data_IF_047214733703
#
_entry.id   IF_047214733703
#
_cell.length_a   1.000
_cell.length_b   1.000
_cell.length_c   1.000
_cell.angle_alpha   90.00
_cell.angle_beta   90.00
_cell.angle_gamma   90.00
#
_symmetry.space_group_name_H-M   'P 1'
#
loop_
_entity.id
_entity.type
_entity.pdbx_description
1 polymer ?
#
# COMPACT_ATOMS: atom_id res chain seq x y z
N UNK A 1 -10.77 14.32 -9.60
CA UNK A 1 -10.81 13.23 -10.60
C UNK A 1 -10.09 11.78 -9.98
N UNK A 2 -8.64 12.09 -8.95
CA UNK A 2 -8.32 11.18 -8.47
C UNK A 2 -9.25 9.71 -7.72
N UNK A 3 -10.42 10.37 -6.94
CA UNK A 3 -11.04 9.55 -6.07
C UNK A 3 -11.99 8.70 -7.35
N UNK A 4 -12.57 9.59 -8.19
CA UNK A 4 -13.22 8.46 -9.22
C UNK A 4 -12.53 7.45 -9.50
N UNK A 5 -11.27 7.59 -9.91
CA UNK A 5 -10.35 6.42 -10.72
C UNK A 5 -9.83 5.21 -9.92
N UNK A 6 -9.86 5.73 -8.35
CA UNK A 6 -9.53 4.59 -7.38
C UNK A 6 -10.68 3.88 -6.52
N UNK A 7 -12.16 4.22 -7.21
CA UNK A 7 -13.28 3.64 -7.10
C UNK A 7 -13.69 2.62 -7.56
N UNK A 8 -13.13 2.85 -9.18
CA UNK A 8 -12.88 2.14 -10.47
C UNK A 8 -11.77 0.96 -10.35
N UNK A 9 -10.77 1.19 -9.71
CA UNK A 9 -9.70 -0.18 -9.34
C UNK A 9 -10.21 -0.42 -8.46
N UNK A 10 -11.89 0.02 -7.17
CA UNK A 10 -11.72 -1.27 -5.90
C UNK A 10 -12.91 -1.90 -6.86
N UNK A 11 -13.64 -1.18 -7.71
CA UNK A 11 -15.01 -2.52 -8.42
C UNK A 11 -14.39 -3.25 -9.08
N UNK A 12 -12.61 -3.17 -10.18
CA UNK A 12 -12.04 -3.95 -10.77
C UNK A 12 -11.69 -5.02 -9.98
N UNK A 13 -10.86 -4.90 -8.65
CA UNK A 13 -10.85 -6.25 -8.00
C UNK A 13 -11.87 -6.56 -7.24
N UNK A 14 -12.89 -6.37 -7.06
CA UNK A 14 -14.00 -6.96 -6.78
C UNK A 14 -14.75 -7.62 -7.69
N UNK A 15 -14.16 -7.49 -9.15
CA UNK A 15 -14.92 -8.23 -9.89
C UNK A 15 -13.70 -9.19 -10.46
N UNK A 16 -12.74 -8.95 -10.09
CA UNK A 16 -11.24 -10.16 -10.09
C UNK A 16 -11.63 -11.14 -8.78
N UNK A 17 -12.48 -10.99 -8.12
CA UNK A 17 -13.12 -12.16 -7.16
C UNK A 17 -11.63 -11.64 -5.98
N UNK A 18 -11.32 -10.75 -5.80
CA UNK A 18 -9.58 -10.35 -4.81
C UNK A 18 -10.58 -9.98 -3.48
N UNK A 19 -10.42 -10.86 -2.73
CA UNK A 19 -10.93 -10.57 -1.38
C UNK A 19 -9.88 -9.11 -0.48
N UNK A 20 -11.09 -8.49 -0.41
CA UNK A 20 -10.93 -7.11 0.03
C UNK A 20 -11.31 -7.07 1.87
N UNK A 21 -10.40 -6.73 2.86
CA UNK A 21 -10.51 -6.29 4.03
C UNK A 21 -11.91 -5.37 4.22
N UNK A 22 -11.84 -5.50 5.34
CA UNK A 22 -13.54 -4.42 6.21
C UNK A 22 -12.43 -3.22 6.07
N UNK A 23 -13.32 -2.07 5.78
CA UNK A 23 -12.60 -1.03 6.06
C UNK A 23 -11.81 -0.05 6.95
N UNK A 24 -10.73 0.40 7.20
CA UNK A 24 -9.75 0.57 8.82
C UNK A 24 -10.58 2.06 8.90
N UNK A 25 -10.94 1.48 10.55
CA UNK A 25 -11.03 3.04 11.34
C UNK A 25 -10.31 3.65 11.66
N UNK A 26 -10.88 4.80 12.26
CA UNK A 26 -10.14 6.58 12.71
C UNK A 26 -8.95 5.63 13.53
N UNK A 27 -9.71 4.99 14.63
CA UNK A 27 -8.81 4.84 15.77
C UNK A 27 -7.37 3.72 15.68
N UNK A 28 -8.01 2.86 14.63
CA UNK A 28 -6.87 2.20 13.96
C UNK A 28 -6.18 2.90 13.09
N UNK A 29 -6.24 3.45 12.29
CA UNK A 29 -5.24 4.26 11.44
C UNK A 29 -4.26 5.21 12.26
N UNK A 30 -4.96 6.02 13.31
CA UNK A 30 -4.39 6.71 14.31
C UNK A 30 -3.59 5.58 15.63
N UNK A 31 -3.70 4.50 15.59
CA UNK A 31 -2.68 3.41 16.31
C UNK A 31 -1.69 3.20 15.51
N UNK A 32 -1.88 2.68 14.04
CA UNK A 32 -1.02 2.59 13.19
C UNK A 32 0.17 3.41 12.93
N UNK A 33 -0.29 4.67 12.81
CA UNK A 33 0.08 6.21 12.59
C UNK A 33 1.30 6.69 14.04
N UNK A 34 0.62 6.40 15.38
CA UNK A 34 1.43 6.36 16.66
C UNK A 34 2.75 5.10 16.51
N UNK A 35 2.00 3.52 16.45
CA UNK A 35 3.19 2.90 16.66
C UNK A 35 4.38 2.83 15.30
N UNK A 36 4.16 3.27 13.92
CA UNK A 36 4.94 3.74 13.24
C UNK A 36 6.01 4.83 13.45
N UNK A 37 5.23 6.03 14.45
CA UNK A 37 6.16 7.18 14.60
C UNK A 37 6.05 7.84 12.91
N UNK A 38 4.70 7.69 12.08
CA UNK A 38 4.80 8.28 11.33
C UNK A 38 3.70 8.70 10.88
N UNK A 39 3.21 9.82 9.69
CA UNK A 39 1.51 10.15 9.57
C UNK A 39 1.64 9.81 7.90
N UNK A 40 0.25 8.99 7.81
CA UNK A 40 0.30 9.11 6.60
C UNK A 40 -0.45 10.02 5.88
N UNK A 41 -0.22 10.54 4.20
CA UNK A 41 -0.83 10.98 3.24
C UNK A 41 -2.48 11.04 3.36
N UNK A 42 -3.15 11.87 3.21
CA UNK A 42 -4.44 12.26 3.16
C UNK A 42 -4.94 11.20 2.18
N UNK A 43 -4.72 10.82 0.77
CA UNK A 43 -5.03 9.81 0.21
C UNK A 43 -4.74 8.58 0.56
N UNK A 44 -3.60 8.08 1.61
CA UNK A 44 -3.76 6.68 1.33
C UNK A 44 -4.64 6.76 2.69
N UNK A 45 -5.11 7.34 3.53
CA UNK A 45 -6.30 6.88 4.53
C UNK A 45 -7.79 7.31 4.06
N UNK A 46 -7.81 7.91 3.01
CA UNK A 46 -9.11 8.14 1.85
C UNK A 46 -9.28 6.43 1.32
N UNK A 47 -8.03 6.35 0.79
CA UNK A 47 -8.26 4.75 0.56
C UNK A 47 -8.65 3.88 1.46
N UNK A 48 -8.24 3.66 2.67
CA UNK A 48 -8.33 2.54 3.73
C UNK A 48 -9.43 3.00 4.64
N UNK A 49 -10.21 3.90 4.71
CA UNK A 49 -11.69 3.90 5.19
C UNK A 49 -12.40 3.61 3.82
N UNK A 50 -12.16 3.00 2.59
CA UNK A 50 -12.77 2.59 2.05
C UNK A 50 -12.47 1.17 1.86
N UNK A 51 -11.44 0.82 2.10
CA UNK A 51 -11.27 -1.06 2.01
C UNK A 51 -9.58 -1.08 3.06
N UNK A 52 -9.60 -2.27 4.18
CA UNK A 52 -8.22 -2.16 4.67
C UNK A 52 -6.91 -3.15 4.08
N UNK A 53 -6.87 -2.25 3.09
CA UNK A 53 -5.74 -3.72 1.41
C UNK A 53 -6.69 -5.18 1.25
N UNK A 54 -6.08 -5.85 1.06
CA UNK A 54 -6.47 -7.31 0.47
C UNK A 54 -6.68 -8.38 1.99
N UNK A 55 -7.53 -9.39 1.65
CA UNK A 55 -7.06 -10.24 2.75
C UNK A 55 -6.62 -11.38 2.86
N UNK A 56 -6.34 -12.46 4.02
CA UNK A 56 -5.64 -13.95 3.50
C UNK A 56 -4.32 -13.28 2.35
N UNK A 57 -4.14 -12.72 2.25
CA UNK A 57 -2.45 -12.89 1.66
C UNK A 57 -3.22 -13.05 0.06
N UNK A 58 -4.25 -12.23 -0.30
CA UNK A 58 -4.73 -11.90 -1.83
C UNK A 58 -3.79 -11.54 -2.49
N UNK A 59 -3.88 -11.62 -4.13
CA UNK A 59 -2.82 -10.45 -5.03
C UNK A 59 -3.97 -10.54 -6.12
N UNK A 60 -3.63 -9.55 -6.77
CA UNK A 60 -3.87 -9.46 -8.30
C UNK A 60 -3.48 -10.37 -9.35
N UNK A 61 -3.92 -10.81 -10.34
CA UNK A 61 -3.53 -11.35 -11.36
C UNK A 61 -1.96 -11.39 -11.68
N UNK A 62 -1.35 -10.32 -11.31
CA UNK A 62 0.11 -9.51 -11.49
C UNK A 62 0.72 -10.06 -10.90
N UNK A 63 0.38 -10.55 -9.41
CA UNK A 63 1.10 -10.84 -8.18
C UNK A 63 1.76 -9.66 -7.23
N UNK A 64 0.40 -8.66 -7.22
CA UNK A 64 0.13 -7.39 -6.55
C UNK A 64 -0.62 -7.72 -5.04
N UNK A 65 0.10 -7.62 -4.37
CA UNK A 65 -1.06 -7.58 -2.73
C UNK A 65 -0.75 -6.65 -2.33
N UNK A 66 -1.52 -5.45 -2.01
CA UNK A 66 -1.81 -4.36 -0.95
C UNK A 66 -2.46 -4.94 0.96
N UNK A 67 -1.26 -4.48 1.40
CA UNK A 67 -1.60 -4.98 3.11
C UNK A 67 -2.48 -4.38 4.10
N UNK A 68 -3.20 -5.05 4.49
CA UNK A 68 -3.96 -4.17 5.35
C UNK A 68 -2.92 -3.20 6.94
N UNK A 69 -3.51 -2.60 7.69
CA UNK A 69 -2.83 -2.38 8.49
C UNK A 69 -2.07 -2.98 9.61
N UNK A 70 -2.65 -4.09 9.65
CA UNK A 70 -1.68 -5.17 10.89
C UNK A 70 -1.18 -5.72 9.88
N UNK A 71 -0.65 -5.90 8.78
CA UNK A 71 -0.20 -7.06 7.94
C UNK A 71 1.27 -5.61 7.92
N UNK A 72 1.28 -4.26 7.67
CA UNK A 72 1.93 -3.69 7.64
C UNK A 72 3.06 -3.46 9.16
N UNK A 73 2.22 -3.37 9.78
CA UNK A 73 2.49 -3.23 11.39
C UNK A 73 3.28 -4.47 11.67
N UNK A 74 3.00 -5.84 11.51
CA UNK A 74 3.58 -7.01 11.67
C UNK A 74 4.76 -7.07 10.72
N UNK A 75 5.02 -6.71 10.07
CA UNK A 75 6.13 -6.71 8.64
C UNK A 75 7.39 -6.07 9.34
N UNK A 76 6.58 -4.41 9.55
CA UNK A 76 7.07 -3.55 10.27
C UNK A 76 7.92 -3.66 11.09
N UNK A 77 7.55 -4.86 12.41
CA UNK A 77 7.90 -5.29 13.52
C UNK A 77 8.88 -5.98 13.40
N UNK A 78 9.07 -6.95 12.05
CA UNK A 78 10.26 -7.89 11.69
C UNK A 78 11.20 -7.11 10.70
N UNK A 79 10.84 -6.42 10.28
CA UNK A 79 11.87 -5.29 9.41
C UNK A 79 13.03 -4.89 10.20
N UNK A 80 14.49 -4.62 9.67
CA UNK A 80 15.98 -4.14 10.51
C UNK A 80 15.58 -2.99 10.14
N UNK A 81 15.29 -2.27 8.70
CA UNK A 81 14.49 -0.53 8.56
C UNK A 81 13.55 -0.47 8.63
N UNK A 82 13.52 0.35 10.05
CA UNK A 82 12.32 1.19 10.29
C UNK A 82 12.16 2.69 9.86
N UNK A 83 12.42 3.21 8.83
CA UNK A 83 12.62 3.94 7.94
C UNK A 83 11.49 3.88 6.89
N UNK A 84 11.46 2.46 6.11
CA UNK A 84 10.53 2.01 5.13
C UNK A 84 9.39 1.32 5.74
N UNK A 85 8.18 2.07 5.54
CA UNK A 85 7.23 1.34 5.99
C UNK A 85 5.94 0.74 4.50
N UNK A 86 6.25 -0.13 4.31
CA UNK A 86 5.44 -1.01 3.49
C UNK A 86 3.94 -1.20 3.64
N UNK A 87 3.46 -1.07 2.52
CA UNK A 87 1.91 -1.02 2.42
C UNK A 87 1.60 -1.63 0.82
N UNK A 88 2.44 -2.46 0.32
CA UNK A 88 2.35 -3.41 -0.51
C UNK A 88 3.23 -4.40 -1.25
N UNK A 89 3.41 -5.22 -1.98
CA UNK A 89 4.39 -5.83 -2.60
C UNK A 89 3.83 -6.93 -3.22
N UNK A 90 5.18 -6.97 -4.43
CA UNK A 90 4.55 -7.69 -5.51
C UNK A 90 5.54 -8.80 -5.26
N UNK A 91 5.32 -10.30 -5.67
CA UNK A 91 5.52 -11.71 -5.66
C UNK A 91 6.50 -12.04 -4.23
N UNK A 92 5.70 -12.00 -3.21
CA UNK A 92 6.42 -12.28 -1.85
C UNK A 92 7.34 -11.44 -1.47
N UNK A 93 6.79 -10.42 -1.42
CA UNK A 93 8.02 -9.28 -1.17
C UNK A 93 9.65 -9.55 -1.75
N UNK A 94 9.70 -10.12 -3.25
CA UNK A 94 10.49 -9.66 -4.01
C UNK A 94 10.68 -8.02 -4.52
N UNK A 95 9.60 -7.02 -4.27
CA UNK A 95 9.67 -5.91 -4.49
C UNK A 95 8.53 -5.42 -3.80
N UNK A 96 9.43 -4.32 -2.63
CA UNK A 96 8.35 -3.72 -1.57
C UNK A 96 8.26 -2.53 -2.23
N UNK A 97 6.64 -2.22 -1.68
CA UNK A 97 6.36 -0.50 -2.04
C UNK A 97 5.92 0.44 -0.75
N UNK A 98 6.58 1.26 -0.93
CA UNK A 98 6.49 2.01 0.86
C UNK A 98 6.46 3.65 1.12
N UNK A 99 5.93 3.83 1.70
CA UNK A 99 7.15 5.18 2.41
C UNK A 99 8.26 5.21 2.95
N UNK A 100 9.28 6.08 2.24
CA UNK A 100 9.96 7.20 3.61
C UNK A 100 10.03 7.47 4.24
N UNK A 101 10.22 7.10 5.49
CA UNK A 101 10.16 8.46 6.72
C UNK A 101 11.02 9.81 6.01
N UNK A 102 9.99 10.81 6.85
CA UNK A 102 11.01 11.92 6.07
C UNK A 102 11.76 12.85 4.36
N UNK A 103 10.89 11.74 3.71
CA UNK A 103 10.88 11.87 2.20
C UNK A 103 8.96 11.67 2.11
N UNK A 104 8.55 12.65 0.36
CA UNK A 104 7.46 12.63 0.09
C UNK A 104 7.51 11.50 -0.77
N UNK A 105 6.47 10.95 -1.24
CA UNK A 105 5.55 10.21 -2.26
C UNK A 105 6.73 8.39 -1.73
N UNK A 106 6.04 7.86 -2.82
CA UNK A 106 5.61 6.26 -3.10
C UNK A 106 7.02 5.76 -3.60
N UNK A 107 7.76 4.76 -2.82
CA UNK A 107 9.01 4.15 -2.80
C UNK A 107 8.70 2.61 -3.30
N UNK A 108 9.74 2.39 -4.39
CA UNK A 108 10.02 0.95 -4.32
C UNK A 108 11.41 0.47 -3.68
N UNK A 109 11.30 -0.51 -3.33
CA UNK A 109 12.69 -1.33 -2.86
C UNK A 109 12.34 -2.92 -3.26
N UNK A 110 13.85 -2.81 -3.95
CA UNK A 110 13.88 -4.59 -4.26
C UNK A 110 15.36 -4.86 -4.09
N UNK A 111 16.02 -4.36 -2.97
CA UNK A 111 17.08 -4.40 -2.41
C UNK A 111 18.50 -3.84 -2.49
N UNK A 112 18.43 -2.78 -3.35
CA UNK A 112 19.38 -2.01 -3.75
C UNK A 112 19.39 -0.73 -3.35
N UNK A 113 18.23 0.04 -3.74
CA UNK A 113 17.84 1.45 -2.99
C UNK A 113 16.27 1.92 -2.72
N UNK A 114 15.73 2.74 -2.26
CA UNK A 114 14.39 3.52 -2.49
C UNK A 114 14.29 4.23 -3.62
N UNK A 115 14.14 3.53 -4.48
CA UNK A 115 13.35 4.28 -5.90
C UNK A 115 11.99 5.07 -5.84
N UNK A 116 11.46 6.32 -6.07
CA UNK A 116 10.63 6.81 -6.10
C UNK A 116 10.00 6.37 -7.22
N UNK A 117 8.38 6.08 -7.30
CA UNK A 117 7.26 5.54 -8.21
C UNK A 117 6.28 6.69 -8.23
N UNK A 118 6.14 7.16 -7.66
CA UNK A 118 4.92 7.99 -7.38
C UNK A 118 4.98 9.21 -6.63
N UNK A 119 4.29 10.08 -6.42
CA UNK A 119 4.32 11.37 -5.78
C UNK A 119 3.03 11.20 -5.10
N UNK A 120 1.99 10.31 -5.00
CA UNK A 120 0.88 10.22 -3.82
C UNK A 120 0.64 8.71 -3.74
N UNK A 121 -0.28 8.53 -3.36
CA UNK A 121 -0.32 7.33 -2.75
C UNK A 121 -1.51 6.93 -3.99
N UNK A 122 -2.34 7.57 -4.29
CA UNK A 122 -3.38 7.04 -5.21
C UNK A 122 -2.61 7.10 -6.60
N UNK A 123 -1.59 7.84 -7.00
CA UNK A 123 -0.79 7.29 -8.35
C UNK A 123 -0.12 6.25 -8.12
N UNK A 124 0.22 5.63 -7.02
CA UNK A 124 1.06 4.29 -6.92
C UNK A 124 -0.23 3.24 -7.15
N UNK A 125 -1.35 3.29 -6.52
CA UNK A 125 -2.41 2.14 -6.72
C UNK A 125 -2.88 2.31 -8.23
N UNK A 126 -2.61 3.31 -9.28
CA UNK A 126 -3.06 3.52 -10.51
C UNK A 126 -1.94 2.52 -11.11
N UNK A 127 -0.56 2.86 -10.44
CA UNK A 127 0.55 2.11 -11.29
C UNK A 127 0.64 0.93 -11.39
N UNK A 128 -0.01 0.34 -9.89
CA UNK A 128 0.19 -1.50 -9.61
C UNK A 128 -0.64 -1.70 -10.02
N UNK A 129 -2.18 -1.22 -10.40
CA UNK A 129 -3.51 -1.34 -11.06
C UNK A 129 -3.54 -1.97 -12.53
N UNK A 130 -2.52 -0.82 -13.24
CA UNK A 130 -2.29 -0.83 -14.54
C UNK A 130 -0.66 -1.77 -15.12
N UNK A 131 -0.65 -2.47 -13.83
CA UNK A 131 0.61 -3.15 -14.24
C UNK A 131 1.81 -2.52 -14.91
N UNK A 132 2.19 -1.23 -14.26
CA UNK A 132 3.24 -0.47 -14.83
C UNK A 132 5.06 -0.61 -14.71
N UNK A 133 5.76 -0.83 -15.89
CA UNK A 133 7.14 -0.76 -16.30
C UNK A 133 7.88 -0.41 -15.14
N UNK A 134 7.45 0.70 -14.70
CA UNK A 134 8.24 1.67 -13.38
C UNK A 134 8.64 -0.06 -11.90
N UNK A 135 7.32 -0.38 -11.64
CA UNK A 135 7.24 -1.15 -10.88
C UNK A 135 8.48 -2.36 -10.26
N UNK A 136 9.01 -2.53 -11.69
CA UNK A 136 10.02 -3.86 -12.06
C UNK A 136 11.24 -3.00 -11.79
#
# INVERSE_FOLDING_TARGET
MTSIAIDIVIKNWISENIKLSQPATQESLKATEQILGFQFPEDFKNFYFQLDGFADWDWTKNMFSIWPLARTLEEYHHESDKNFIVFADYLINAIQFGFVKGKDGVFKNSGESHELIANTFSEAILLINSDADILY
#
